data_IF_076594097058
#
_entry.id   IF_076594097058
#
_cell.length_a   1.000
_cell.length_b   1.000
_cell.length_c   1.000
_cell.angle_alpha   90.00
_cell.angle_beta   90.00
_cell.angle_gamma   90.00
#
_symmetry.space_group_name_H-M   'P 1'
#
loop_
_entity.id
_entity.type
_entity.pdbx_description
1 polymer ?
#
# COMPACT_ATOMS: atom_id res chain seq x y z
N UNK A 1 33.72 14.04 -11.79
CA UNK A 1 32.56 15.09 -11.68
C UNK A 1 32.01 14.57 -10.68
N UNK A 2 31.84 15.86 -9.74
CA UNK A 2 30.31 15.35 -8.99
C UNK A 2 29.10 14.95 -9.23
N UNK A 3 29.17 13.79 -9.03
CA UNK A 3 27.45 13.37 -9.53
C UNK A 3 26.67 13.98 -8.36
N UNK A 4 25.63 15.07 -9.44
CA UNK A 4 24.67 15.42 -8.81
C UNK A 4 23.80 15.03 -8.17
N UNK A 5 23.25 15.08 -7.33
CA UNK A 5 22.18 14.69 -6.00
C UNK A 5 21.00 14.40 -6.80
N UNK A 6 20.20 13.57 -7.48
CA UNK A 6 19.03 13.25 -8.31
C UNK A 6 18.33 13.70 -7.30
N UNK A 7 17.16 14.93 -7.97
CA UNK A 7 16.06 15.34 -7.41
C UNK A 7 15.22 14.52 -7.59
N UNK A 8 14.49 13.48 -6.09
CA UNK A 8 13.85 12.69 -6.45
C UNK A 8 12.37 13.58 -5.76
N UNK A 9 11.23 12.38 -6.16
CA UNK A 9 9.76 13.34 -6.26
C UNK A 9 9.33 13.12 -4.99
N UNK A 10 9.11 14.47 -4.69
CA UNK A 10 8.25 14.96 -3.33
C UNK A 10 7.65 15.73 -3.69
N UNK A 11 5.92 15.10 -2.86
CA UNK A 11 5.05 15.92 -3.60
C UNK A 11 4.13 16.99 -1.68
N UNK A 12 3.91 17.49 -1.86
CA UNK A 12 3.41 18.07 -1.01
C UNK A 12 1.53 17.51 -0.66
N UNK A 13 1.53 17.58 0.52
CA UNK A 13 0.47 16.91 1.11
C UNK A 13 -1.00 17.35 0.48
N UNK A 14 -1.08 18.68 -0.15
CA UNK A 14 -2.47 18.85 -1.10
C UNK A 14 -2.69 18.23 -2.48
N UNK A 15 -0.84 18.55 -2.96
CA UNK A 15 -1.12 17.52 -4.21
C UNK A 15 -1.27 16.05 -4.03
N UNK A 16 -0.68 15.67 -3.41
CA UNK A 16 -1.17 14.09 -2.98
C UNK A 16 -2.79 13.48 -2.59
N UNK A 17 -3.33 14.69 -2.15
CA UNK A 17 -4.71 14.73 -1.92
C UNK A 17 -5.36 14.96 -2.99
N UNK A 18 -4.86 15.69 -3.65
CA UNK A 18 -5.48 15.49 -5.18
C UNK A 18 -5.37 14.59 -6.52
N UNK A 19 -4.29 14.27 -6.21
CA UNK A 19 -3.81 12.94 -7.51
C UNK A 19 -4.94 11.41 -7.09
N UNK A 20 -4.80 11.41 -5.53
CA UNK A 20 -5.67 10.29 -4.76
C UNK A 20 -6.98 10.47 -4.99
N UNK A 21 -7.35 11.49 -4.69
CA UNK A 21 -8.74 11.98 -4.86
C UNK A 21 -9.09 11.60 -6.74
N UNK A 22 -8.53 12.02 -7.46
CA UNK A 22 -8.59 11.44 -8.80
C UNK A 22 -8.65 10.28 -9.13
N UNK A 23 -7.84 9.70 -8.57
CA UNK A 23 -7.79 7.96 -8.73
C UNK A 23 -8.95 7.44 -8.06
N UNK A 24 -9.22 8.03 -7.00
CA UNK A 24 -10.72 7.28 -6.25
C UNK A 24 -11.71 7.44 -7.11
N UNK A 25 -11.69 8.51 -7.69
CA UNK A 25 -13.12 9.40 -8.44
C UNK A 25 -12.88 8.16 -10.14
N UNK A 26 -11.81 7.88 -10.58
CA UNK A 26 -11.47 6.88 -11.75
C UNK A 26 -12.06 5.84 -11.40
N UNK A 27 -11.72 4.91 -9.84
CA UNK A 27 -12.30 3.38 -9.63
C UNK A 27 -13.81 3.51 -9.38
N UNK A 28 -14.34 4.93 -8.86
CA UNK A 28 -16.06 4.68 -8.70
C UNK A 28 -16.19 4.89 -10.14
N UNK A 29 -15.68 5.92 -11.10
CA UNK A 29 -16.54 5.63 -12.09
C UNK A 29 -16.28 4.32 -13.31
N UNK A 30 -15.51 3.09 -12.58
CA UNK A 30 -15.00 2.29 -13.02
C UNK A 30 -14.49 2.20 -14.59
N UNK A 31 -13.22 3.02 -14.88
CA UNK A 31 -12.29 3.65 -15.51
C UNK A 31 -12.09 2.30 -16.19
N UNK A 32 -12.16 1.48 -17.34
CA UNK A 32 -11.35 0.28 -17.37
C UNK A 32 -9.82 0.28 -17.18
N UNK A 33 -9.09 -1.04 -16.92
CA UNK A 33 -8.11 -1.62 -16.88
C UNK A 33 -7.07 -0.79 -17.26
N UNK A 34 -7.21 -1.33 -18.72
CA UNK A 34 -6.33 -1.06 -19.79
C UNK A 34 -5.90 0.24 -20.07
N UNK A 35 -7.08 1.18 -19.71
CA UNK A 35 -6.67 2.52 -19.96
C UNK A 35 -6.52 3.23 -18.78
N UNK A 36 -6.29 2.89 -17.51
CA UNK A 36 -5.95 3.12 -15.63
C UNK A 36 -4.15 2.27 -16.31
N UNK A 37 -4.08 1.39 -16.97
CA UNK A 37 -2.58 1.27 -17.05
C UNK A 37 -2.07 1.73 -18.18
N UNK A 38 -2.41 1.93 -19.03
CA UNK A 38 -1.91 2.40 -19.95
C UNK A 38 -1.32 4.27 -19.43
N UNK A 39 -2.35 5.09 -18.70
CA UNK A 39 -2.23 6.23 -18.13
C UNK A 39 -0.98 6.43 -16.87
N UNK A 40 -1.17 4.89 -16.35
CA UNK A 40 -0.15 5.01 -15.27
C UNK A 40 1.13 4.39 -15.58
N UNK A 41 1.57 3.99 -16.68
CA UNK A 41 2.76 3.62 -17.14
C UNK A 41 3.26 4.73 -18.19
N UNK A 42 2.74 5.63 -18.91
CA UNK A 42 2.85 6.86 -19.72
C UNK A 42 3.01 7.81 -17.95
N UNK A 43 2.74 8.11 -17.06
CA UNK A 43 3.06 8.63 -15.44
C UNK A 43 4.44 8.24 -15.64
N UNK A 44 4.66 6.97 -15.32
CA UNK A 44 5.74 6.23 -14.82
C UNK A 44 6.64 6.88 -15.59
N UNK A 45 6.59 6.70 -16.84
CA UNK A 45 7.90 6.77 -17.90
C UNK A 45 8.07 8.74 -18.03
N UNK A 46 6.83 9.57 -17.93
CA UNK A 46 7.44 10.83 -18.00
C UNK A 46 7.69 11.52 -16.47
N UNK A 47 7.61 11.36 -15.54
CA UNK A 47 7.50 11.42 -14.09
C UNK A 47 9.70 11.25 -13.86
N UNK A 48 10.43 11.74 -14.25
CA UNK A 48 12.19 10.93 -13.65
C UNK A 48 12.49 11.40 -13.00
N UNK A 49 11.46 11.78 -11.72
CA UNK A 49 11.69 11.39 -10.60
C UNK A 49 11.64 10.59 -9.66
N UNK A 50 10.73 9.75 -9.95
CA UNK A 50 10.35 8.69 -9.41
C UNK A 50 11.56 7.53 -9.58
N UNK A 51 12.30 6.43 -9.08
CA UNK A 51 12.85 5.57 -8.73
C UNK A 51 12.33 4.47 -8.53
N UNK A 52 11.35 4.25 -7.92
CA UNK A 52 10.71 3.27 -7.56
C UNK A 52 9.42 2.99 -7.34
N UNK A 53 8.77 1.60 -7.58
CA UNK A 53 7.60 1.64 -7.52
C UNK A 53 7.35 0.65 -6.43
N UNK A 54 6.91 0.75 -5.34
CA UNK A 54 6.34 0.13 -4.40
C UNK A 54 4.88 -0.75 -4.54
N UNK A 55 5.16 -2.39 -5.32
CA UNK A 55 4.08 -2.85 -5.06
C UNK A 55 3.55 -3.59 -3.60
N UNK A 56 2.27 -3.38 -3.00
CA UNK A 56 1.87 -3.82 -2.03
C UNK A 56 0.83 -5.69 -2.34
N UNK A 57 0.92 -6.29 -1.44
CA UNK A 57 0.05 -7.00 -1.22
C UNK A 57 0.04 -7.63 -0.15
N UNK A 58 -1.05 -8.46 0.68
CA UNK A 58 -1.42 -9.54 1.94
C UNK A 58 -0.90 -10.36 1.79
N UNK A 59 -0.78 -10.94 3.01
CA UNK A 59 -0.44 -13.00 3.59
C UNK A 59 -1.75 -13.23 3.89
N UNK A 60 -1.86 -14.61 4.16
CA UNK A 60 -2.80 -15.30 5.33
C UNK A 60 -3.45 -14.57 6.25
N UNK A 61 -2.07 -13.83 6.69
CA UNK A 61 -2.32 -12.81 8.46
C UNK A 61 -2.78 -11.94 8.24
N UNK A 62 -3.01 -11.40 6.84
CA UNK A 62 -3.64 -9.92 6.48
C UNK A 62 -2.24 -8.43 7.07
N UNK A 63 -0.59 -9.64 7.36
CA UNK A 63 0.13 -8.52 6.78
C UNK A 63 0.24 -8.09 5.73
N UNK A 64 0.65 -6.83 5.66
CA UNK A 64 0.89 -6.39 4.54
C UNK A 64 2.70 -6.35 4.03
N UNK A 65 2.81 -6.50 2.88
CA UNK A 65 4.20 -6.70 2.23
C UNK A 65 4.28 -5.71 1.28
N UNK A 66 5.58 -5.40 1.36
CA UNK A 66 5.84 -3.91 0.64
C UNK A 66 7.28 -4.56 -0.10
N UNK A 67 7.48 -4.54 -1.24
CA UNK A 67 8.63 -4.82 -2.61
C UNK A 67 8.67 -3.48 -3.31
N UNK A 68 10.05 -3.09 -3.25
CA UNK A 68 10.62 -1.64 -4.16
C UNK A 68 10.90 -2.50 -5.76
N UNK A 69 10.39 -1.55 -7.03
CA UNK A 69 10.76 -2.45 -8.49
C UNK A 69 11.44 -1.13 -8.81
N UNK A 70 12.60 -0.97 -8.83
CA UNK A 70 13.21 -0.55 -10.42
C UNK A 70 12.46 0.05 -11.14
N UNK A 71 11.66 1.55 -10.96
CA UNK A 71 11.10 2.29 -12.17
C UNK A 71 11.37 1.54 -13.55
N UNK A 72 12.71 1.55 -13.96
CA UNK A 72 13.05 0.99 -14.96
C UNK A 72 12.64 -0.16 -15.31
N UNK A 73 13.13 -1.04 -14.47
CA UNK A 73 12.84 -2.44 -14.76
C UNK A 73 11.15 -2.99 -14.66
N UNK A 74 10.57 -2.23 -13.42
CA UNK A 74 9.34 -2.13 -13.87
C UNK A 74 8.30 -1.48 -15.09
N UNK A 75 8.81 -0.99 -15.86
CA UNK A 75 8.42 -0.10 -17.06
C UNK A 75 8.56 -1.69 -18.57
N UNK A 76 9.56 -2.08 -17.85
CA UNK A 76 9.77 -3.11 -19.01
C UNK A 76 9.17 -4.75 -18.71
N UNK A 77 8.39 -5.00 -17.40
CA UNK A 77 8.09 -6.22 -17.17
C UNK A 77 7.05 -5.84 -16.12
N UNK A 78 6.02 -4.98 -16.00
CA UNK A 78 5.09 -4.76 -15.42
C UNK A 78 4.32 -5.92 -15.32
N UNK A 79 3.82 -7.03 -16.27
CA UNK A 79 3.08 -8.10 -17.01
C UNK A 79 4.01 -8.94 -16.28
N UNK A 80 5.07 -9.06 -15.59
CA UNK A 80 5.96 -10.70 -15.10
C UNK A 80 6.63 -9.81 -14.32
N UNK A 81 6.31 -9.93 -12.67
CA UNK A 81 6.82 -9.51 -11.50
C UNK A 81 6.91 -10.55 -11.15
N UNK A 82 8.13 -10.66 -10.59
CA UNK A 82 8.05 -12.21 -9.86
C UNK A 82 8.43 -11.97 -8.23
N UNK A 83 8.13 -12.71 -7.71
CA UNK A 83 8.53 -12.43 -6.00
C UNK A 83 9.06 -14.09 -5.21
N UNK A 84 10.02 -14.26 -4.07
CA UNK A 84 10.16 -15.74 -3.65
C UNK A 84 8.85 -15.18 -2.57
N UNK A 85 8.02 -16.24 -2.85
CA UNK A 85 6.88 -16.82 -2.12
C UNK A 85 7.16 -17.50 -0.60
N UNK A 86 8.23 -18.22 -0.67
CA UNK A 86 8.68 -18.91 0.43
C UNK A 86 9.07 -18.59 1.23
N UNK A 87 9.71 -17.10 1.16
CA UNK A 87 9.69 -16.25 2.24
C UNK A 87 8.43 -15.66 3.64
N UNK A 88 7.34 -15.92 2.75
CA UNK A 88 6.07 -15.70 3.58
C UNK A 88 5.44 -17.20 3.71
N UNK A 89 5.25 -16.65 5.21
CA UNK A 89 4.30 -17.65 6.00
C UNK A 89 3.33 -18.60 5.34
N UNK A 90 3.32 -19.35 4.96
CA UNK A 90 1.59 -20.23 4.91
C UNK A 90 1.37 -20.13 3.25
N UNK A 91 2.54 -19.49 2.14
CA UNK A 91 2.63 -19.09 0.81
C UNK A 91 2.88 -20.61 0.40
N UNK A 92 4.15 -20.91 -0.05
CA UNK A 92 5.17 -21.83 -0.65
C UNK A 92 6.24 -22.33 -0.24
N UNK A 93 6.46 -23.38 -0.21
CA UNK A 93 7.37 -24.56 0.00
C UNK A 93 9.07 -23.66 -0.85
N UNK A 94 9.74 -23.85 -0.59
CA UNK A 94 11.38 -23.43 -1.01
C UNK A 94 11.53 -23.76 -2.18
N UNK A 95 10.95 -25.43 -2.32
CA UNK A 95 11.32 -25.50 -4.16
C UNK A 95 10.63 -24.98 -5.15
N UNK A 96 9.42 -24.31 -4.69
CA UNK A 96 8.50 -23.88 -5.38
C UNK A 96 8.11 -22.35 -5.05
N UNK A 97 9.18 -21.47 -5.06
CA UNK A 97 9.15 -20.35 -3.94
C UNK A 97 8.49 -19.21 -5.27
N UNK A 98 8.97 -19.34 -6.37
CA UNK A 98 8.13 -18.20 -7.32
C UNK A 98 7.06 -18.14 -7.73
N UNK A 99 6.79 -16.58 -7.34
CA UNK A 99 5.13 -16.84 -7.91
C UNK A 99 5.23 -15.12 -8.17
N UNK A 100 3.87 -14.96 -9.27
CA UNK A 100 4.09 -13.74 -9.75
C UNK A 100 3.17 -12.38 -9.06
N UNK A 101 3.41 -11.08 -9.53
CA UNK A 101 2.27 -10.45 -8.73
C UNK A 101 2.01 -9.54 -10.42
N UNK A 102 0.39 -9.34 -10.27
CA UNK A 102 -0.29 -8.71 -11.02
C UNK A 102 -0.67 -7.46 -10.51
N UNK A 103 -0.21 -6.51 -11.34
CA UNK A 103 -0.31 -5.03 -10.85
C UNK A 103 -1.77 -4.35 -10.77
N UNK A 104 -2.40 -4.01 -9.93
CA UNK A 104 -3.44 -3.38 -10.00
C UNK A 104 -3.74 -1.75 -10.12
N UNK A 105 -3.72 -1.55 -11.56
CA UNK A 105 -2.85 0.10 -11.89
C UNK A 105 -4.66 0.96 -11.52
N UNK A 106 -5.45 0.00 -10.79
CA UNK A 106 -6.97 1.14 -10.10
C UNK A 106 -6.54 1.04 -8.49
N UNK A 107 -5.94 0.51 -7.97
CA UNK A 107 -5.37 0.64 -6.71
C UNK A 107 -3.79 0.99 -6.80
N UNK A 108 -3.79 2.16 -7.71
CA UNK A 108 -2.04 3.16 -7.54
C UNK A 108 -2.53 4.58 -6.69
N UNK A 109 -1.21 4.78 -6.02
CA UNK A 109 -1.39 5.79 -5.09
C UNK A 109 -0.22 6.34 -4.60
N UNK A 110 -0.29 7.83 -4.62
CA UNK A 110 0.78 8.49 -4.36
C UNK A 110 1.40 8.98 -2.68
N UNK A 111 2.57 8.49 -2.30
CA UNK A 111 2.40 8.13 -1.11
C UNK A 111 3.33 9.72 0.06
N UNK A 112 3.25 10.11 0.85
CA UNK A 112 4.00 11.15 1.19
C UNK A 112 5.59 10.62 1.30
N UNK A 113 6.34 11.57 1.16
CA UNK A 113 7.79 11.08 1.01
C UNK A 113 8.20 11.12 2.48
N UNK A 114 8.27 11.56 3.70
CA UNK A 114 8.16 11.75 4.75
C UNK A 114 8.40 10.26 5.63
N UNK A 115 6.70 9.38 4.90
CA UNK A 115 6.91 7.61 5.31
C UNK A 115 7.10 7.10 4.11
N UNK A 116 7.00 6.91 3.23
CA UNK A 116 7.26 6.07 2.07
C UNK A 116 8.39 6.14 1.51
N UNK A 117 9.60 7.31 1.97
CA UNK A 117 10.77 7.73 0.82
C UNK A 117 10.40 8.84 -0.34
N UNK A 118 11.17 9.59 -0.34
CA UNK A 118 11.41 10.43 -1.98
C UNK A 118 11.28 9.46 -3.10
N UNK A 119 10.47 9.73 -4.01
CA UNK A 119 10.78 9.23 -6.06
C UNK A 119 10.03 7.94 -5.43
N UNK A 120 8.91 7.69 -5.04
CA UNK A 120 8.19 6.38 -4.61
C UNK A 120 6.69 6.58 -4.77
N UNK A 121 5.94 5.64 -5.91
CA UNK A 121 4.28 5.19 -5.98
C UNK A 121 4.69 4.14 -5.21
N UNK A 122 2.78 4.03 -5.04
CA UNK A 122 2.70 2.97 -4.64
C UNK A 122 1.49 1.88 -5.38
N UNK A 123 1.60 0.82 -5.71
CA UNK A 123 0.64 -0.02 -6.27
C UNK A 123 0.31 -1.19 -5.69
N UNK A 124 -0.96 -1.66 -5.42
CA UNK A 124 -1.48 -3.23 -5.66
C UNK A 124 -1.29 -4.12 -6.06
N UNK A 125 -0.75 -5.14 -5.74
CA UNK A 125 -0.76 -6.45 -6.64
C UNK A 125 -1.42 -7.56 -6.06
N UNK A 126 -2.36 -8.15 -6.94
CA UNK A 126 -2.71 -9.28 -6.50
C UNK A 126 -1.74 -10.65 -7.13
N UNK A 127 -1.53 -11.29 -6.04
CA UNK A 127 -0.48 -12.39 -6.51
C UNK A 127 -1.31 -13.68 -6.71
N UNK A 128 -0.39 -14.45 -8.27
CA UNK A 128 -0.23 -15.31 -8.90
C UNK A 128 0.34 -16.17 -8.63
N UNK A 129 -0.18 -17.72 -8.94
CA UNK A 129 0.68 -19.15 -8.99
C UNK A 129 2.03 -18.93 -10.37
N UNK A 130 2.43 -19.49 -10.82
CA UNK A 130 3.30 -19.72 -11.47
C UNK A 130 3.30 -19.41 -13.15
N UNK A 131 2.26 -20.58 -13.44
CA UNK A 131 1.23 -20.53 -14.43
C UNK A 131 0.20 -19.35 -14.82
N UNK A 132 0.66 -18.12 -13.79
CA UNK A 132 -0.75 -17.02 -13.94
C UNK A 132 -1.94 -17.17 -13.31
N UNK A 133 -2.45 -18.03 -12.81
CA UNK A 133 -3.53 -18.29 -12.49
C UNK A 133 -3.85 -17.78 -10.72
N UNK A 134 -5.00 -17.41 -10.74
CA UNK A 134 -5.12 -16.89 -9.19
C UNK A 134 -4.19 -17.54 -7.80
N UNK A 135 -3.43 -17.19 -7.33
CA UNK A 135 -3.01 -17.85 -6.30
C UNK A 135 -3.81 -17.76 -4.96
N UNK A 136 -4.30 -19.38 -4.61
CA UNK A 136 -5.22 -19.70 -3.37
C UNK A 136 -5.02 -18.69 -2.28
N UNK A 137 -4.06 -18.59 -1.57
CA UNK A 137 -3.38 -17.52 -0.25
C UNK A 137 -3.60 -16.64 -0.54
N UNK A 138 -3.83 -15.58 -1.81
CA UNK A 138 -4.08 -14.67 -2.10
C UNK A 138 -5.70 -14.06 -1.67
N UNK A 139 -5.40 -13.52 -0.42
CA UNK A 139 -6.84 -13.32 0.32
C UNK A 139 -7.66 -12.05 -0.76
N UNK A 140 -7.25 -11.10 -0.75
CA UNK A 140 -7.11 -9.38 -1.67
C UNK A 140 -7.90 -10.27 -3.19
N UNK A 141 -6.88 -11.26 -4.03
CA UNK A 141 -7.75 -11.73 -5.05
C UNK A 141 -9.15 -12.48 -4.59
N UNK A 142 -9.08 -13.18 -4.03
CA UNK A 142 -10.55 -13.60 -3.53
C UNK A 142 -11.63 -12.74 -3.18
N UNK A 143 -11.40 -11.68 -1.91
CA UNK A 143 -12.31 -10.79 -2.39
C UNK A 143 -12.70 -9.70 -2.87
N UNK A 144 -11.78 -9.81 -3.93
CA UNK A 144 -12.04 -8.70 -5.57
C UNK A 144 -12.73 -9.83 -6.42
N UNK A 145 -12.35 -10.57 -5.95
CA UNK A 145 -13.33 -11.76 -7.40
C UNK A 145 -14.82 -11.84 -6.47
N UNK A 146 -15.20 -11.70 -5.44
CA UNK A 146 -16.47 -11.61 -4.70
C UNK A 146 -17.18 -10.71 -4.77
N UNK A 147 -16.27 -10.02 -4.15
CA UNK A 147 -16.71 -8.44 -4.99
C UNK A 147 -17.17 -8.20 -6.29
N UNK A 148 -16.03 -8.48 -7.17
CA UNK A 148 -17.05 -8.70 -8.98
C UNK A 148 -18.39 -9.53 -8.63
N UNK A 149 -18.05 -10.37 -8.50
CA UNK A 149 -19.32 -11.42 -8.71
C UNK A 149 -20.90 -10.87 -8.23
N UNK A 150 -20.35 -10.27 -6.91
CA UNK A 150 -21.68 -10.02 -6.68
C UNK A 150 -22.35 -8.73 -7.26
N UNK A 151 -21.02 -7.85 -7.55
CA UNK A 151 -21.75 -6.86 -8.65
C UNK A 151 -22.43 -7.07 -10.14
N UNK A 152 -21.70 -8.05 -10.84
CA UNK A 152 -21.94 -8.58 -12.09
C UNK A 152 -23.72 -9.27 -12.10
N UNK A 153 -23.48 -10.22 -10.52
CA UNK A 153 -24.66 -10.99 -10.57
C UNK A 153 -25.75 -10.23 -9.65
N UNK A 154 -26.10 -9.10 -8.90
CA UNK A 154 -26.69 -8.60 -8.32
C UNK A 154 -26.53 -6.95 -8.37
N UNK A 155 -25.70 -6.59 -8.77
CA UNK A 155 -25.51 -4.95 -8.71
C UNK A 155 -25.26 -4.31 -7.49
N UNK A 156 -24.78 -5.51 -6.64
CA UNK A 156 -24.36 -5.00 -5.55
C UNK A 156 -22.58 -4.22 -4.86
N UNK A 157 -22.61 -3.42 -4.00
CA UNK A 157 -21.27 -2.85 -3.91
C UNK A 157 -21.10 -3.17 -2.14
N UNK A 158 -19.91 -3.45 -1.77
CA UNK A 158 -19.66 -3.13 -0.66
C UNK A 158 -18.88 -2.25 0.12
N UNK A 159 -19.31 -1.37 0.65
CA UNK A 159 -18.71 -0.42 1.70
C UNK A 159 -18.62 -0.83 2.76
N UNK A 160 -17.19 0.29 2.91
CA UNK A 160 -16.47 -1.03 4.61
C UNK A 160 -15.91 0.36 5.41
N UNK A 161 -15.96 0.43 6.19
CA UNK A 161 -15.31 1.36 7.34
C UNK A 161 -14.76 0.73 8.29
N UNK A 162 -13.23 0.94 8.14
CA UNK A 162 -12.31 0.50 9.18
C UNK A 162 -12.28 1.09 10.70
N UNK A 163 -12.19 0.70 11.76
CA UNK A 163 -11.98 1.48 12.99
C UNK A 163 -10.47 0.57 13.41
N UNK A 164 -9.46 1.63 13.51
CA UNK A 164 -8.23 1.26 14.19
C UNK A 164 -8.26 1.72 15.51
N UNK A 165 -8.19 0.49 16.16
CA UNK A 165 -7.76 1.28 17.73
C UNK A 165 -6.44 0.53 18.28
N UNK A 166 -5.96 1.60 19.19
CA UNK A 166 -4.52 1.25 19.88
C UNK A 166 -4.23 1.76 21.04
N UNK A 167 -3.12 1.49 21.19
CA UNK A 167 -2.14 2.64 22.54
C UNK A 167 -0.95 3.04 22.15
N UNK A 168 -0.55 4.80 22.26
CA UNK A 168 0.08 5.43 21.93
C UNK A 168 1.24 4.99 23.32
N UNK A 169 2.35 4.67 22.66
CA UNK A 169 3.16 4.55 23.85
C UNK A 169 4.58 5.69 23.84
N UNK A 170 4.67 6.07 25.07
CA UNK A 170 6.23 6.97 24.82
C UNK A 170 7.19 6.58 24.68
N UNK A 171 8.06 7.21 23.40
CA UNK A 171 9.29 7.03 23.05
C UNK A 171 9.49 5.92 21.77
N UNK A 172 10.57 5.79 21.05
CA UNK A 172 10.53 5.07 19.94
C UNK A 172 11.14 4.11 20.15
N UNK A 173 11.61 3.70 21.31
CA UNK A 173 12.12 2.14 21.99
C UNK A 173 11.28 1.86 23.23
N UNK A 174 10.08 1.84 23.42
CA UNK A 174 8.94 1.20 24.16
C UNK A 174 8.83 0.06 24.68
N UNK A 175 8.88 -0.32 23.25
CA UNK A 175 9.18 -2.24 23.17
C UNK A 175 10.72 -2.32 24.17
N UNK A 176 11.59 -1.84 23.78
CA UNK A 176 13.28 -2.33 24.72
C UNK A 176 12.62 -2.12 25.91
N UNK A 177 12.03 -0.99 26.56
CA UNK A 177 11.55 -0.21 27.87
C UNK A 177 10.89 -1.61 28.50
N UNK A 178 9.94 -2.05 27.39
CA UNK A 178 9.25 -3.02 28.32
C UNK A 178 9.95 -4.17 28.76
N UNK A 179 10.80 -4.83 27.72
CA UNK A 179 11.63 -5.87 28.55
C UNK A 179 12.79 -5.61 29.07
N UNK A 180 13.48 -4.62 29.43
CA UNK A 180 14.03 -4.14 30.81
C UNK A 180 13.59 -4.06 31.64
N UNK A 181 12.14 -3.37 31.90
CA UNK A 181 10.98 -3.18 33.07
C UNK A 181 9.97 -3.32 33.68
N UNK A 182 9.23 -4.79 32.55
CA UNK A 182 8.11 -5.30 32.00
C UNK A 182 7.02 -4.13 31.98
N UNK A 183 7.21 -2.13 32.22
CA UNK A 183 6.32 -1.67 32.17
C UNK A 183 6.30 -0.77 31.04
N UNK A 184 5.22 -0.35 30.20
CA UNK A 184 4.67 0.25 28.85
C UNK A 184 4.92 1.89 29.51
N UNK A 185 5.40 3.16 29.08
CA UNK A 185 5.05 4.41 28.92
C UNK A 185 4.23 4.45 28.10
N UNK A 186 2.51 4.52 28.95
CA UNK A 186 1.79 5.35 27.90
C UNK A 186 1.56 7.08 27.95
N UNK A 187 1.37 6.83 26.67
CA UNK A 187 1.06 8.75 26.51
C UNK A 187 -0.33 9.00 26.50
N UNK A 188 -0.84 10.45 27.36
CA UNK A 188 -1.99 10.29 28.20
C UNK A 188 -2.65 10.27 27.10
N UNK A 189 -4.01 9.67 27.15
CA UNK A 189 -5.13 9.47 26.70
C UNK A 189 -6.54 10.16 27.05
N UNK A 190 -7.32 10.94 25.76
CA UNK A 190 -7.70 11.49 26.26
C UNK A 190 -9.63 10.99 26.68
N UNK A 191 -9.75 10.18 25.58
CA UNK A 191 -11.03 8.91 25.98
C UNK A 191 -12.07 9.46 25.16
N UNK A 192 -13.11 9.32 24.99
CA UNK A 192 -14.42 9.00 24.42
C UNK A 192 -15.01 11.01 24.53
N UNK A 193 -15.37 11.59 23.31
CA UNK A 193 -15.77 12.52 23.17
C UNK A 193 -14.68 13.96 23.81
N UNK A 194 -13.85 13.62 23.69
CA UNK A 194 -12.74 14.65 24.14
C UNK A 194 -11.89 14.94 22.75
N UNK A 195 -11.87 16.30 22.95
CA UNK A 195 -11.29 17.59 22.42
C UNK A 195 -10.04 18.25 22.31
N UNK A 196 -9.63 18.81 21.42
CA UNK A 196 -8.39 20.05 22.20
C UNK A 196 -9.16 20.99 23.26
N UNK A 197 -8.13 21.23 24.37
CA UNK A 197 -7.02 21.16 24.53
C UNK A 197 -7.06 19.61 25.68
N UNK A 198 -7.96 19.02 25.69
CA UNK A 198 -8.47 18.20 26.94
C UNK A 198 -7.79 16.35 26.12
N UNK A 199 -7.51 16.50 25.14
CA UNK A 199 -7.17 15.51 24.32
C UNK A 199 -5.68 15.54 23.33
N UNK A 200 -4.45 15.40 23.96
CA UNK A 200 -3.47 15.94 23.67
C UNK A 200 -2.52 14.92 22.32
N UNK A 201 -3.49 13.79 21.54
CA UNK A 201 -3.69 12.78 20.57
C UNK A 201 -4.35 13.30 19.95
N UNK A 202 -5.56 14.34 19.86
CA UNK A 202 -6.51 14.91 19.08
C UNK A 202 -5.48 15.39 17.50
N UNK A 203 -4.72 15.88 18.15
CA UNK A 203 -3.59 16.77 16.63
C UNK A 203 -3.45 15.42 15.89
N UNK A 204 -2.75 14.28 16.38
CA UNK A 204 -2.25 13.14 15.79
C UNK A 204 -3.13 12.61 15.18
N UNK A 205 -4.64 12.15 15.92
CA UNK A 205 -5.98 11.85 15.21
C UNK A 205 -5.89 12.58 13.65
N UNK A 206 -6.02 14.25 13.62
CA UNK A 206 -6.38 14.63 12.71
C UNK A 206 -5.44 15.03 11.80
N UNK A 207 -4.16 14.87 11.87
CA UNK A 207 -3.10 14.50 10.95
C UNK A 207 -3.38 13.29 10.10
N UNK A 208 -3.87 12.03 11.00
CA UNK A 208 -3.99 10.55 10.45
C UNK A 208 -5.27 9.99 9.45
N UNK A 209 -6.14 10.94 9.69
CA UNK A 209 -7.37 11.06 9.30
C UNK A 209 -7.29 11.64 7.96
#
# INVERSE_FOLDING_TARGET
MPTELRDFLMLPYGELEELNLEAKEQRKNRVAADKLQEQRLKYLSDESRIKAVTVLFSDLEGRLHMLDYDKKFLLKSADNLTFDGSSIRGFTPQRESDLRLKLDWGAFYWGPADIFGPGKVLVFGDVLDRDGSPFSADIRGVLKKLSSDQYEQNGYTLNAANEIEGFVFAGVDAEQTFHQTGKFDYVNTGGYYHSLPGDPLRTFIDTVA
#
